data_IF_456992844306
#
_entry.id   IF_456992844306
#
_cell.length_a   1.000
_cell.length_b   1.000
_cell.length_c   1.000
_cell.angle_alpha   90.00
_cell.angle_beta   90.00
_cell.angle_gamma   90.00
#
_symmetry.space_group_name_H-M   'P 1'
#
loop_
_entity.id
_entity.type
_entity.pdbx_description
1 polymer ?
#
# COMPACT_ATOMS: atom_id res chain seq x y z
N UNK A 1 5.10 24.28 -16.53
CA UNK A 1 4.28 23.15 -16.14
C UNK A 1 4.65 22.77 -15.25
N UNK A 2 3.70 23.08 -13.77
CA UNK A 2 4.65 23.08 -12.96
C UNK A 2 4.69 21.90 -11.76
N UNK A 3 5.63 21.44 -10.69
CA UNK A 3 5.75 20.72 -9.84
C UNK A 3 3.96 19.59 -9.33
N UNK A 4 3.35 20.61 -9.42
CA UNK A 4 1.58 20.39 -8.59
C UNK A 4 1.22 19.22 -9.59
N UNK A 5 1.45 19.35 -10.99
CA UNK A 5 0.90 18.27 -11.91
C UNK A 5 1.25 16.97 -12.55
N UNK A 6 0.74 16.40 -11.73
CA UNK A 6 0.91 14.46 -12.06
C UNK A 6 -0.11 14.24 -12.78
N UNK A 7 0.18 13.24 -13.25
CA UNK A 7 -0.88 12.49 -14.13
C UNK A 7 -1.32 11.05 -13.11
N UNK A 8 -2.56 10.47 -13.18
CA UNK A 8 -2.97 9.81 -11.68
C UNK A 8 -2.43 8.40 -12.42
N UNK A 9 -1.76 7.87 -11.67
CA UNK A 9 -1.40 6.28 -12.60
C UNK A 9 -2.76 5.43 -11.66
N UNK A 10 -2.52 4.02 -12.78
CA UNK A 10 -3.41 2.99 -12.70
C UNK A 10 -3.27 2.58 -11.86
N UNK A 11 -3.90 2.40 -9.84
CA UNK A 11 -3.63 1.58 -9.05
C UNK A 11 -4.66 1.72 -7.96
N UNK A 12 -5.11 1.59 -7.35
CA UNK A 12 -6.09 1.71 -5.96
C UNK A 12 -5.13 1.56 -5.10
N UNK A 13 -4.59 3.01 -4.56
CA UNK A 13 -3.65 3.37 -3.80
C UNK A 13 -4.57 3.58 -2.46
N UNK A 14 -4.71 3.17 -1.35
CA UNK A 14 -5.79 4.07 -0.01
C UNK A 14 -4.97 5.01 0.01
N UNK A 15 -3.49 6.13 0.08
CA UNK A 15 -2.87 7.15 -0.22
C UNK A 15 -2.80 8.26 -1.10
N UNK A 16 -2.62 7.27 -2.48
CA UNK A 16 -2.43 8.00 -3.89
C UNK A 16 -0.84 8.66 -3.23
N UNK A 17 0.50 8.14 -2.73
CA UNK A 17 1.27 9.27 -2.30
C UNK A 17 1.72 9.95 -3.25
N UNK A 18 1.53 9.55 -4.55
CA UNK A 18 1.96 10.43 -5.81
C UNK A 18 1.46 12.10 -5.91
N UNK A 19 -0.07 12.05 -5.37
CA UNK A 19 -0.29 12.94 -5.49
C UNK A 19 -0.56 13.90 -4.06
N UNK A 20 -0.47 13.00 -2.91
CA UNK A 20 -0.24 13.55 -1.70
C UNK A 20 0.96 14.12 -1.53
N UNK A 21 2.13 13.98 -1.75
CA UNK A 21 3.07 14.96 -1.09
C UNK A 21 3.19 16.60 -2.05
N UNK A 22 2.64 16.44 -3.52
CA UNK A 22 2.20 17.74 -3.83
C UNK A 22 1.40 18.29 -3.33
N UNK A 23 -0.14 17.66 -2.79
CA UNK A 23 -0.92 18.34 -1.86
C UNK A 23 -0.19 19.04 0.08
N UNK A 24 0.81 18.43 0.24
CA UNK A 24 1.19 18.19 1.29
C UNK A 24 2.09 19.58 1.23
N UNK A 25 3.09 19.41 0.26
CA UNK A 25 3.79 20.68 0.41
C UNK A 25 3.13 22.19 -0.29
N UNK A 26 1.25 22.00 -0.43
CA UNK A 26 0.88 23.16 -0.41
C UNK A 26 0.25 23.44 0.99
N UNK A 27 0.38 22.68 1.85
CA UNK A 27 -0.12 22.24 3.32
C UNK A 27 0.93 22.04 4.54
N UNK A 28 2.16 22.82 4.42
CA UNK A 28 3.25 22.26 5.31
C UNK A 28 4.05 23.78 4.71
N UNK A 29 4.91 23.65 6.35
CA UNK A 29 6.30 24.53 6.19
C UNK A 29 7.34 24.09 5.25
N UNK A 30 7.81 24.26 4.76
CA UNK A 30 9.33 23.60 3.99
C UNK A 30 10.44 24.26 4.12
N UNK A 31 11.35 22.80 4.51
CA UNK A 31 12.77 23.05 5.16
C UNK A 31 13.78 22.82 3.44
N UNK A 32 14.95 23.76 3.33
CA UNK A 32 15.53 23.82 2.25
C UNK A 32 16.82 23.72 2.73
N UNK A 33 17.64 22.95 2.11
CA UNK A 33 19.34 22.40 2.56
C UNK A 33 19.93 22.11 1.15
N UNK A 34 21.30 22.28 1.49
CA UNK A 34 22.24 21.80 0.74
C UNK A 34 23.48 20.51 0.95
N UNK A 35 24.28 20.25 0.37
CA UNK A 35 25.08 19.84 0.84
C UNK A 35 26.18 19.98 1.68
N UNK A 36 26.28 21.09 1.45
CA UNK A 36 27.61 21.77 1.40
C UNK A 36 27.21 22.90 2.44
N UNK A 37 26.20 22.96 2.52
CA UNK A 37 25.25 24.34 3.07
C UNK A 37 24.47 24.97 2.59
N UNK A 38 24.13 26.24 2.98
CA UNK A 38 23.87 27.73 1.94
C UNK A 38 24.38 28.30 1.18
N UNK A 39 24.01 27.73 0.07
CA UNK A 39 24.73 28.67 -1.19
C UNK A 39 23.13 29.24 -1.76
N UNK A 40 23.80 29.78 -3.51
CA UNK A 40 23.13 30.82 -3.73
C UNK A 40 21.83 29.73 -4.38
N UNK A 41 22.21 28.38 -4.77
CA UNK A 41 21.49 27.22 -5.54
C UNK A 41 20.22 27.30 -4.44
N UNK A 42 20.54 26.54 -2.99
CA UNK A 42 19.80 26.34 -1.93
C UNK A 42 18.73 27.82 -1.87
N UNK A 43 19.54 28.80 -1.34
CA UNK A 43 18.34 30.19 -1.81
C UNK A 43 17.36 31.16 -2.65
N UNK A 44 18.33 30.27 -4.32
CA UNK A 44 17.37 30.22 -5.00
C UNK A 44 15.81 29.53 -5.37
N UNK A 45 16.57 28.05 -4.90
CA UNK A 45 15.17 27.16 -4.63
C UNK A 45 14.26 27.39 -3.20
N UNK A 46 14.86 28.22 -2.35
CA UNK A 46 13.98 28.04 -1.54
C UNK A 46 13.09 29.01 -1.34
N UNK A 47 13.33 30.81 -2.59
CA UNK A 47 12.72 31.98 -2.98
C UNK A 47 11.61 31.37 -3.74
N UNK A 48 12.13 30.38 -5.18
CA UNK A 48 10.99 29.96 -5.69
C UNK A 48 9.97 28.98 -4.82
N UNK A 49 10.11 28.16 -4.08
CA UNK A 49 8.61 27.67 -3.44
C UNK A 49 8.44 28.63 -2.57
N UNK A 50 8.78 29.65 -1.77
CA UNK A 50 8.37 30.42 -0.85
C UNK A 50 7.48 31.24 -1.80
N UNK A 51 7.70 31.48 -3.10
CA UNK A 51 6.88 31.95 -4.02
C UNK A 51 5.27 31.58 -4.71
N UNK A 52 6.04 30.20 -5.09
CA UNK A 52 4.93 29.08 -5.27
C UNK A 52 3.97 29.53 -4.07
N UNK A 53 4.08 29.13 -2.79
CA UNK A 53 3.60 29.22 -1.53
C UNK A 53 2.65 30.44 -1.60
N UNK A 54 2.87 31.17 -1.20
CA UNK A 54 2.70 32.56 -1.77
C UNK A 54 1.61 32.68 -3.43
N UNK A 55 1.49 32.80 -4.09
CA UNK A 55 0.65 32.61 -4.89
C UNK A 55 -0.49 31.48 -5.20
N UNK A 56 -0.17 30.80 -4.61
CA UNK A 56 -1.21 29.20 -4.14
C UNK A 56 -2.13 30.19 -2.82
N UNK A 57 -1.66 30.60 -2.04
CA UNK A 57 -2.55 31.54 -0.97
C UNK A 57 -2.97 32.54 -1.46
N UNK A 58 -3.14 33.11 -2.64
CA UNK A 58 -3.62 34.34 -3.36
C UNK A 58 -5.08 33.47 -3.95
N UNK A 59 -5.08 32.31 -4.22
CA UNK A 59 -6.51 31.74 -5.51
C UNK A 59 -6.86 30.81 -3.49
N UNK A 60 -6.49 30.83 -2.55
CA UNK A 60 -7.60 29.78 -1.50
C UNK A 60 -7.17 30.51 -0.15
N UNK A 61 -7.48 32.17 -0.06
CA UNK A 61 -7.33 33.13 1.31
C UNK A 61 -7.14 32.40 2.50
N UNK A 62 -8.04 31.69 2.56
CA UNK A 62 -8.71 30.87 3.69
C UNK A 62 -7.57 29.82 4.42
N UNK A 63 -6.36 29.51 4.09
CA UNK A 63 -5.50 28.54 4.06
C UNK A 63 -4.70 28.94 5.28
N UNK A 64 -4.36 28.26 6.02
CA UNK A 64 -3.15 28.53 6.91
C UNK A 64 -1.94 29.32 6.55
N UNK A 65 -0.94 29.90 7.10
CA UNK A 65 -0.05 30.40 6.36
C UNK A 65 0.92 29.49 6.81
N UNK A 66 2.32 29.09 5.93
CA UNK A 66 3.23 28.15 5.94
C UNK A 66 4.25 28.93 5.38
N UNK A 67 5.89 28.42 6.60
CA UNK A 67 6.85 29.19 6.02
C UNK A 67 7.80 27.89 5.36
N UNK A 68 8.81 29.09 4.64
CA UNK A 68 10.11 28.10 3.87
C UNK A 68 11.54 28.66 4.93
N UNK A 69 12.03 27.53 5.17
CA UNK A 69 13.43 27.66 6.03
C UNK A 69 14.40 27.19 5.78
N UNK A 70 15.63 27.73 5.68
CA UNK A 70 16.96 27.59 5.25
C UNK A 70 17.74 26.98 6.07
N UNK A 71 18.21 25.68 6.08
CA UNK A 71 19.01 25.33 6.94
C UNK A 71 20.46 25.93 6.50
N UNK A 72 21.42 26.29 7.43
CA UNK A 72 22.78 26.63 7.22
C UNK A 72 23.26 25.77 7.16
N UNK A 73 23.33 24.83 8.27
CA UNK A 73 24.83 24.08 8.49
C UNK A 73 24.82 22.98 7.16
N UNK A 74 26.13 22.38 6.77
CA UNK A 74 25.88 21.39 5.99
C UNK A 74 25.44 19.78 6.06
N UNK A 75 24.98 19.28 5.15
CA UNK A 75 24.52 18.11 5.17
C UNK A 75 25.43 17.19 6.06
N UNK A 76 26.57 17.16 6.26
CA UNK A 76 27.43 16.35 6.98
C UNK A 76 27.30 16.27 8.58
N UNK A 77 26.65 17.49 8.75
CA UNK A 77 26.36 17.94 10.08
C UNK A 77 25.24 16.96 11.12
N UNK A 78 24.06 16.57 9.83
CA UNK A 78 23.15 15.89 10.18
C UNK A 78 23.48 13.98 10.43
N UNK A 79 24.63 14.03 9.08
CA UNK A 79 25.12 12.46 9.01
C UNK A 79 25.99 12.25 10.70
N UNK A 80 26.44 13.54 10.96
CA UNK A 80 27.54 12.81 12.44
C UNK A 80 26.52 12.85 13.36
N UNK A 81 25.81 14.71 13.58
CA UNK A 81 24.89 14.52 15.12
C UNK A 81 23.33 13.69 15.49
N UNK A 82 22.44 13.45 14.35
CA UNK A 82 21.18 13.21 13.85
C UNK A 82 21.34 12.02 12.83
N UNK A 83 21.85 11.09 13.09
CA UNK A 83 21.76 9.84 11.76
C UNK A 83 20.54 9.17 11.71
N UNK A 84 19.68 9.24 12.46
CA UNK A 84 18.28 8.47 12.68
C UNK A 84 17.70 9.58 12.14
N UNK A 85 18.16 10.58 11.09
CA UNK A 85 16.98 11.28 11.22
C UNK A 85 17.59 11.26 9.19
N UNK A 86 18.68 10.76 9.19
CA UNK A 86 18.94 10.68 7.48
C UNK A 86 18.65 9.24 7.26
N UNK A 87 17.49 9.18 5.58
CA UNK A 87 16.81 8.11 5.47
C UNK A 87 18.00 7.88 3.99
N UNK A 88 18.98 8.31 3.43
CA UNK A 88 19.89 8.35 2.39
C UNK A 88 21.41 9.30 2.45
N UNK A 89 22.38 8.42 2.86
CA UNK A 89 23.28 9.49 3.32
C UNK A 89 24.49 9.57 2.44
N UNK A 90 25.16 11.03 2.40
CA UNK A 90 26.00 11.21 1.44
C UNK A 90 26.56 10.62 0.18
N UNK A 91 26.84 9.29 0.68
CA UNK A 91 27.39 8.03 0.22
C UNK A 91 26.23 7.34 -0.90
N UNK A 92 25.11 7.66 -0.33
CA UNK A 92 23.85 7.00 -1.14
C UNK A 92 23.66 5.53 -0.49
N UNK A 93 24.03 5.32 0.50
CA UNK A 93 23.74 4.17 1.52
C UNK A 93 22.34 4.71 2.02
N UNK A 94 21.29 3.74 2.04
CA UNK A 94 19.98 3.35 2.77
C UNK A 94 20.31 3.40 4.32
N UNK A 95 19.82 4.52 5.43
CA UNK A 95 20.01 4.00 6.69
C UNK A 95 18.89 3.87 7.50
N UNK A 96 17.96 4.72 7.47
CA UNK A 96 16.76 5.56 7.74
C UNK A 96 15.38 5.23 7.02
N UNK A 97 15.51 5.21 5.58
CA UNK A 97 14.39 5.07 4.25
C UNK A 97 13.25 4.23 4.59
N UNK A 98 12.44 4.83 4.79
CA UNK A 98 11.25 4.15 5.36
C UNK A 98 10.77 3.92 3.69
N UNK A 99 10.37 2.80 3.24
CA UNK A 99 9.65 2.51 1.97
C UNK A 99 8.24 2.53 2.18
N UNK A 100 7.67 3.70 1.74
CA UNK A 100 6.22 3.89 2.04
C UNK A 100 5.77 3.19 0.99
N UNK A 101 5.90 2.83 0.06
CA UNK A 101 5.12 1.44 -0.80
C UNK A 101 5.07 0.38 -0.81
N UNK A 102 5.80 0.05 0.12
CA UNK A 102 6.17 -1.49 1.17
C UNK A 102 4.96 -1.55 2.48
N UNK A 103 5.45 -0.44 2.88
CA UNK A 103 4.57 0.07 3.85
C UNK A 103 3.13 0.06 3.50
N UNK A 104 2.66 0.48 2.02
CA UNK A 104 1.12 0.75 1.96
C UNK A 104 0.71 -0.65 1.87
N UNK A 105 1.80 -1.09 1.17
CA UNK A 105 1.07 -2.94 0.35
C UNK A 105 0.84 -3.60 2.08
N UNK A 106 1.67 -3.36 2.91
CA UNK A 106 1.49 -4.12 4.30
C UNK A 106 0.08 -3.47 5.13
N UNK A 107 0.14 -2.50 4.57
CA UNK A 107 -1.04 -1.27 5.31
C UNK A 107 -2.33 -2.05 5.01
N UNK A 108 -2.29 -2.35 3.25
CA UNK A 108 -3.09 -2.82 2.37
C UNK A 108 -3.38 -4.61 2.66
N UNK A 109 -2.72 -5.37 2.89
CA UNK A 109 -2.60 -6.21 3.07
C UNK A 109 -2.93 -6.70 4.57
N UNK A 110 -2.88 -5.86 5.69
CA UNK A 110 -3.02 -6.20 7.09
C UNK A 110 -5.02 -5.73 6.80
N UNK A 111 -5.41 -4.61 6.12
CA UNK A 111 -6.58 -4.04 5.69
C UNK A 111 -7.73 -4.94 5.48
N UNK A 112 -7.50 -5.74 4.49
CA UNK A 112 -7.77 -6.65 3.53
C UNK A 112 -7.80 -8.17 4.12
N UNK A 113 -7.16 -8.63 5.12
CA UNK A 113 -6.77 -9.85 5.55
C UNK A 113 -8.40 -10.35 5.69
N UNK A 114 -8.07 -11.67 5.45
CA UNK A 114 -9.32 -12.24 6.04
C UNK A 114 -9.91 -12.16 7.41
N UNK A 115 -11.17 -11.80 7.92
CA UNK A 115 -12.11 -11.42 9.04
C UNK A 115 -13.23 -12.21 9.42
N UNK A 116 -13.42 -12.96 10.26
CA UNK A 116 -14.25 -13.36 10.40
C UNK A 116 -15.93 -12.53 10.58
N UNK A 117 -16.94 -12.72 9.76
CA UNK A 117 -17.93 -11.91 9.55
C UNK A 117 -18.87 -12.61 10.38
N UNK A 118 -19.12 -13.93 10.33
CA UNK A 118 -19.80 -14.75 11.23
C UNK A 118 -19.60 -16.43 11.69
N UNK A 119 -19.95 -17.00 12.66
CA UNK A 119 -19.59 -18.45 13.24
C UNK A 119 -19.05 -19.52 12.19
N UNK A 120 -17.74 -19.31 11.88
CA UNK A 120 -17.18 -20.08 11.36
C UNK A 120 -16.79 -19.27 9.53
N UNK A 121 -17.22 -18.15 9.21
CA UNK A 121 -17.46 -17.73 8.07
C UNK A 121 -16.23 -16.37 8.23
N UNK A 122 -15.41 -16.36 6.92
CA UNK A 122 -14.67 -15.29 6.88
C UNK A 122 -14.68 -14.89 5.49
N UNK A 123 -14.03 -13.14 6.01
CA UNK A 123 -14.42 -13.03 4.62
C UNK A 123 -12.75 -11.94 4.07
N UNK A 124 -12.31 -12.27 3.19
CA UNK A 124 -10.79 -11.88 3.09
C UNK A 124 -10.84 -11.34 1.17
N UNK A 125 -9.74 -11.42 1.01
CA UNK A 125 -8.80 -11.09 -0.50
C UNK A 125 -8.33 -12.15 -1.27
N UNK A 126 -8.30 -12.00 -2.78
CA UNK A 126 -7.69 -13.30 -3.26
C UNK A 126 -6.06 -13.97 -2.67
N UNK A 127 -5.87 -12.97 -1.94
CA UNK A 127 -4.42 -13.25 -1.15
C UNK A 127 -4.45 -14.38 0.27
N UNK A 128 -5.68 -14.09 0.41
CA UNK A 128 -5.94 -15.10 1.47
C UNK A 128 -7.04 -16.52 0.98
N UNK A 129 -6.85 -16.44 0.10
CA UNK A 129 -6.96 -17.82 -0.63
C UNK A 129 -6.48 -19.15 -0.41
N UNK A 130 -6.45 -20.31 0.64
CA UNK A 130 -6.36 -21.41 0.78
C UNK A 130 -5.92 -21.88 -0.68
N UNK A 131 -4.09 -21.99 -0.77
CA UNK A 131 -3.82 -22.60 -1.83
C UNK A 131 -3.33 -24.35 -2.00
N UNK A 132 -3.62 -25.39 -2.62
CA UNK A 132 -2.64 -26.16 -2.64
C UNK A 132 -1.66 -26.81 -3.17
N UNK A 133 -0.96 -27.12 -2.98
CA UNK A 133 0.57 -27.13 -3.20
C UNK A 133 1.03 -27.78 -4.72
N UNK A 134 -0.45 -27.85 -5.39
CA UNK A 134 -0.15 -28.36 -6.94
C UNK A 134 -0.09 -27.25 -7.88
N UNK A 135 -0.19 -25.98 -7.33
CA UNK A 135 -0.39 -25.07 -8.28
C UNK A 135 1.18 -24.06 -8.55
N UNK A 136 1.95 -24.03 -9.66
CA UNK A 136 2.88 -23.39 -10.21
C UNK A 136 2.97 -21.86 -9.45
N UNK A 137 3.99 -21.70 -8.61
CA UNK A 137 4.24 -20.51 -7.90
C UNK A 137 4.64 -19.21 -8.79
N UNK A 138 4.63 -19.73 -10.14
CA UNK A 138 4.78 -18.34 -11.29
C UNK A 138 3.52 -17.13 -11.22
N UNK A 139 2.62 -17.96 -11.12
CA UNK A 139 1.33 -17.00 -11.19
C UNK A 139 0.74 -16.44 -9.75
N UNK A 140 1.03 -17.23 -8.76
CA UNK A 140 0.95 -16.54 -7.44
C UNK A 140 1.52 -15.62 -6.94
N UNK A 141 1.73 -14.51 -6.43
CA UNK A 141 2.52 -13.96 -5.45
C UNK A 141 2.18 -13.90 -4.40
N UNK A 142 1.93 -15.75 -3.46
CA UNK A 142 1.42 -16.14 -2.36
C UNK A 142 2.66 -16.62 -1.72
N UNK A 143 3.20 -16.91 -0.67
CA UNK A 143 4.31 -17.73 -0.16
C UNK A 143 3.87 -18.58 1.04
N UNK A 144 4.34 -20.06 0.48
CA UNK A 144 4.91 -20.74 1.27
C UNK A 144 4.56 -21.19 2.64
N UNK A 145 3.48 -20.20 3.74
CA UNK A 145 3.70 -20.98 4.59
C UNK A 145 1.73 -20.85 4.97
N UNK A 146 1.79 -22.04 5.52
CA UNK A 146 0.42 -22.15 6.72
C UNK A 146 -0.82 -22.42 5.63
N UNK A 147 -0.78 -23.65 4.43
CA UNK A 147 -2.30 -23.52 3.76
C UNK A 147 -3.44 -23.51 3.86
N UNK A 148 -3.51 -23.39 5.15
CA UNK A 148 -5.21 -23.23 5.88
C UNK A 148 -5.50 -23.45 7.52
N UNK A 149 -4.70 -22.30 7.66
CA UNK A 149 -4.49 -21.71 8.91
C UNK A 149 -5.92 -22.06 10.15
N UNK A 150 -7.29 -21.95 9.16
CA UNK A 150 -8.67 -21.73 10.23
C UNK A 150 -9.17 -23.56 9.68
N UNK A 151 -9.06 -24.42 8.57
CA UNK A 151 -9.03 -25.33 8.87
C UNK A 151 -10.53 -25.30 7.58
N UNK A 152 -10.72 -24.00 6.89
CA UNK A 152 -11.70 -24.23 5.80
C UNK A 152 -12.09 -25.32 4.84
N UNK A 153 -13.54 -25.67 5.19
CA UNK A 153 -14.01 -26.44 4.34
C UNK A 153 -14.37 -26.05 2.76
N UNK A 154 -15.07 -25.00 2.56
CA UNK A 154 -15.30 -24.75 1.45
C UNK A 154 -14.76 -23.05 1.42
N UNK A 155 -14.10 -22.31 -0.19
CA UNK A 155 -13.65 -21.28 -0.55
C UNK A 155 -14.61 -21.10 -1.49
N UNK A 156 -15.15 -19.86 -1.21
CA UNK A 156 -16.18 -19.13 -2.01
C UNK A 156 -15.14 -18.09 -2.80
N UNK A 157 -14.83 -18.07 -4.06
CA UNK A 157 -14.10 -16.78 -4.90
C UNK A 157 -15.31 -16.34 -5.73
N UNK A 158 -15.32 -14.83 -5.53
CA UNK A 158 -16.32 -14.07 -6.08
C UNK A 158 -15.26 -13.46 -7.44
N UNK A 159 -15.62 -13.21 -8.58
CA UNK A 159 -15.05 -12.58 -9.68
C UNK A 159 -15.87 -12.41 -10.61
N UNK A 160 -15.54 -11.35 -11.52
CA UNK A 160 -16.45 -10.83 -12.86
C UNK A 160 -16.36 -12.21 -14.04
N UNK A 161 -15.83 -13.03 -13.93
CA UNK A 161 -15.31 -13.68 -14.94
C UNK A 161 -16.02 -15.31 -14.61
N UNK A 162 -16.62 -15.06 -13.48
CA UNK A 162 -17.30 -16.32 -12.98
C UNK A 162 -18.12 -16.57 -13.04
N UNK A 163 -19.18 -17.88 -13.55
CA UNK A 163 -20.26 -17.86 -13.30
C UNK A 163 -21.31 -17.88 -11.87
N UNK A 164 -22.52 -18.01 -12.06
CA UNK A 164 -23.56 -18.43 -10.72
C UNK A 164 -23.06 -20.10 -10.65
N UNK A 165 -22.83 -20.54 -9.56
CA UNK A 165 -23.00 -22.12 -8.86
C UNK A 165 -24.75 -22.61 -8.86
N UNK A 166 -24.86 -23.29 -9.85
CA UNK A 166 -25.93 -23.54 -10.43
C UNK A 166 -26.40 -25.03 -9.25
N UNK A 167 -27.60 -25.59 -9.19
CA UNK A 167 -28.31 -26.33 -8.52
C UNK A 167 -27.39 -27.61 -8.58
N UNK A 168 -26.92 -28.31 -9.38
CA UNK A 168 -26.29 -29.55 -9.52
C UNK A 168 -24.74 -29.64 -9.18
N UNK A 169 -23.96 -27.90 -9.24
CA UNK A 169 -22.78 -27.40 -8.55
C UNK A 169 -22.77 -27.54 -7.11
N UNK A 170 -23.53 -27.02 -6.55
CA UNK A 170 -23.78 -27.12 -5.14
C UNK A 170 -24.40 -28.15 -4.27
N UNK A 171 -25.28 -29.60 -5.59
CA UNK A 171 -25.33 -30.74 -4.90
C UNK A 171 -24.41 -31.71 -4.91
N UNK A 172 -23.33 -31.21 -5.70
CA UNK A 172 -22.33 -31.46 -5.49
C UNK A 172 -21.27 -31.33 -4.32
N UNK A 173 -20.88 -30.33 -3.98
CA UNK A 173 -20.28 -29.56 -3.18
C UNK A 173 -20.62 -29.90 -1.70
N UNK A 174 -22.04 -30.21 -1.84
CA UNK A 174 -22.68 -30.69 -0.42
C UNK A 174 -22.61 -31.97 -0.23
N UNK A 175 -22.33 -32.91 -1.41
CA UNK A 175 -22.00 -34.30 -1.16
C UNK A 175 -20.47 -34.62 -0.70
N UNK A 176 -19.48 -34.00 -1.29
CA UNK A 176 -18.04 -33.74 -0.65
C UNK A 176 -18.02 -33.40 0.72
N UNK A 177 -19.08 -32.43 1.23
CA UNK A 177 -19.08 -31.89 2.85
C UNK A 177 -19.26 -33.28 3.40
N UNK A 178 -20.24 -33.96 2.97
CA UNK A 178 -20.94 -35.31 3.97
C UNK A 178 -19.64 -36.10 4.18
N UNK A 179 -18.87 -35.89 3.01
CA UNK A 179 -17.65 -37.40 2.54
C UNK A 179 -16.72 -36.71 4.03
N UNK A 180 -16.66 -35.61 4.00
CA UNK A 180 -15.37 -35.02 4.73
C UNK A 180 -15.41 -35.22 6.31
N UNK A 181 -13.94 -36.34 6.54
CA UNK A 181 -13.75 -37.20 8.15
C UNK A 181 -12.88 -35.78 8.76
N UNK A 182 -12.99 -36.07 9.94
CA UNK A 182 -12.18 -34.94 10.79
C UNK A 182 -10.70 -34.79 11.08
N UNK A 183 -9.54 -35.47 9.79
CA UNK A 183 -8.44 -34.88 9.39
C UNK A 183 -8.30 -34.32 7.64
N UNK A 184 -8.31 -32.68 7.88
CA UNK A 184 -8.19 -31.77 6.78
C UNK A 184 -6.93 -31.94 6.14
N UNK A 185 -6.78 -32.11 4.30
CA UNK A 185 -6.13 -31.42 4.02
C UNK A 185 -6.25 -30.21 3.65
N UNK A 186 -5.49 -29.38 2.58
CA UNK A 186 -5.52 -28.34 1.77
C UNK A 186 -6.38 -28.91 0.55
N UNK A 187 -5.90 -29.97 -0.31
CA UNK A 187 -6.67 -30.68 -1.38
C UNK A 187 -8.22 -31.33 -1.05
N UNK A 188 -8.37 -30.98 0.33
CA UNK A 188 -10.04 -31.33 0.43
C UNK A 188 -10.96 -30.17 0.98
N UNK A 189 -10.46 -28.58 0.57
CA UNK A 189 -11.27 -27.57 0.23
C UNK A 189 -11.87 -27.72 -1.14
N UNK A 190 -13.25 -27.08 -0.71
CA UNK A 190 -14.33 -27.38 -2.15
C UNK A 190 -14.30 -25.82 -1.98
N UNK A 191 -13.24 -25.69 -3.47
CA UNK A 191 -13.99 -24.25 -4.22
C UNK A 191 -14.82 -24.28 -5.38
N UNK A 192 -15.18 -22.91 -4.85
CA UNK A 192 -16.74 -22.38 -5.65
C UNK A 192 -16.39 -20.75 -6.37
N UNK A 193 -16.69 -20.90 -7.59
CA UNK A 193 -16.51 -19.43 -7.77
C UNK A 193 -17.77 -19.09 -8.19
N UNK A 194 -17.72 -17.58 -7.81
CA UNK A 194 -19.52 -16.88 -7.66
C UNK A 194 -19.21 -15.44 -9.03
N UNK A 195 -20.00 -15.43 -9.25
CA UNK A 195 -20.16 -14.16 -10.37
C UNK A 195 -20.40 -12.97 -9.40
N UNK A 196 -19.19 -11.96 -9.18
CA UNK A 196 -19.74 -10.69 -8.29
C UNK A 196 -20.37 -9.61 -9.59
N UNK A 197 -21.77 -10.09 -9.04
CA UNK A 197 -22.72 -9.23 -9.66
C UNK A 197 -22.45 -7.82 -9.27
N UNK A 198 -21.89 -6.55 -9.60
CA UNK A 198 -21.86 -4.76 -8.81
C UNK A 198 -23.32 -5.08 -8.91
#
# INVERSE_FOLDING_TARGET
>A
KGFLIHPEGSGINLRNFKIQVAKYATLSDIFVYGENGVDDNVMEVAKQIAWAQKLFRKDKPNLMEYEVFVIVDPFSYFEEEYPELVSIDSKGVIRNKINFLDREREEMKILTSASEISTNVWLGNTQDVPISSDLDPADSAISLIDDNPHQFCVCIESHDLAEMPDETTLCFAAGQLSLLSKSFTTDDIIHLDCISSR
#
